data_IF_520511367286
#
_entry.id   IF_520511367286
#
_cell.length_a   1.000
_cell.length_b   1.000
_cell.length_c   1.000
_cell.angle_alpha   90.00
_cell.angle_beta   90.00
_cell.angle_gamma   90.00
#
_symmetry.space_group_name_H-M   'P 1'
#
loop_
_entity.id
_entity.type
_entity.pdbx_description
1 polymer ?
#
# COMPACT_ATOMS: atom_id res chain seq x y z
N UNK A 1 16.65 -20.31 12.56
CA UNK A 1 17.10 -18.93 12.30
C UNK A 1 16.55 -18.79 11.15
N UNK A 2 15.28 -17.57 11.65
CA UNK A 2 14.16 -17.42 10.79
C UNK A 2 14.20 -16.19 10.82
N UNK A 3 15.07 -16.00 9.31
CA UNK A 3 15.29 -14.36 9.08
C UNK A 3 13.56 -14.13 8.70
N UNK A 4 12.39 -13.41 9.62
CA UNK A 4 11.76 -13.07 9.53
C UNK A 4 11.32 -11.96 8.55
N UNK A 5 11.15 -11.42 7.28
CA UNK A 5 10.91 -10.36 6.74
C UNK A 5 10.33 -9.22 7.76
N UNK A 6 9.96 -9.63 8.81
CA UNK A 6 9.75 -8.54 9.62
C UNK A 6 10.81 -7.91 10.46
N UNK A 7 12.06 -8.86 10.82
CA UNK A 7 13.23 -8.29 10.80
C UNK A 7 14.12 -7.79 10.00
N UNK A 8 13.66 -7.92 8.45
CA UNK A 8 14.64 -7.19 7.36
C UNK A 8 13.74 -5.65 7.72
N UNK A 9 12.82 -5.54 7.87
CA UNK A 9 11.84 -3.92 7.68
C UNK A 9 11.86 -3.38 8.92
N UNK A 10 12.64 -4.03 10.82
CA UNK A 10 13.00 -3.82 12.05
C UNK A 10 14.41 -2.21 11.64
N UNK A 11 15.24 -2.13 11.07
CA UNK A 11 16.44 -1.55 11.34
C UNK A 11 16.62 -0.33 9.78
N UNK A 12 15.98 0.62 10.40
CA UNK A 12 17.03 1.74 9.58
C UNK A 12 16.65 2.63 10.83
N UNK A 13 17.59 3.27 11.48
CA UNK A 13 17.74 4.68 12.30
C UNK A 13 18.22 5.58 11.06
N UNK A 14 17.98 6.75 10.90
CA UNK A 14 17.79 7.63 9.83
C UNK A 14 17.09 8.22 8.56
N UNK A 15 16.38 8.66 8.40
CA UNK A 15 14.90 9.39 7.53
C UNK A 15 16.08 10.34 6.19
N UNK A 16 17.21 10.11 6.44
CA UNK A 16 18.05 10.73 5.17
C UNK A 16 19.28 10.21 4.76
N UNK A 17 19.17 8.84 4.99
CA UNK A 17 20.01 7.84 3.82
C UNK A 17 19.56 7.32 3.10
N UNK A 18 20.41 7.65 1.58
CA UNK A 18 19.75 6.75 0.62
C UNK A 18 20.04 5.48 0.65
N UNK A 19 18.58 4.69 0.43
CA UNK A 19 19.10 3.27 0.47
C UNK A 19 19.38 2.83 -1.04
N UNK A 20 19.87 1.51 -1.20
CA UNK A 20 20.13 0.70 -2.43
C UNK A 20 18.95 -0.16 -2.60
N UNK A 21 17.92 0.59 -3.27
CA UNK A 21 16.41 0.44 -3.50
C UNK A 21 17.07 -1.14 -4.90
N UNK A 22 17.88 -0.97 -5.80
CA UNK A 22 18.45 -2.01 -6.17
C UNK A 22 18.48 -3.52 -5.69
N UNK A 23 19.69 -2.97 -4.32
CA UNK A 23 19.48 -4.71 -3.77
C UNK A 23 18.45 -5.03 -3.20
N UNK A 24 17.84 -3.73 -2.48
CA UNK A 24 16.38 -3.94 -1.56
C UNK A 24 15.53 -4.45 -2.91
N UNK A 25 15.22 -4.34 -3.99
CA UNK A 25 13.88 -5.31 -4.87
C UNK A 25 14.55 -6.05 -5.45
N UNK A 26 15.85 -6.33 -5.71
CA UNK A 26 16.16 -7.76 -5.89
C UNK A 26 16.09 -8.75 -4.69
N UNK A 27 16.55 -8.86 -3.13
CA UNK A 27 16.18 -9.14 -2.24
C UNK A 27 14.50 -9.23 -1.89
N UNK A 28 13.23 -8.42 -2.03
CA UNK A 28 12.06 -8.34 -2.41
C UNK A 28 11.62 -9.57 -3.47
N UNK A 29 12.09 -9.37 -4.10
CA UNK A 29 11.80 -10.45 -5.22
C UNK A 29 11.88 -11.66 -5.33
N UNK A 30 13.58 -12.05 -4.47
CA UNK A 30 13.44 -14.05 -4.03
C UNK A 30 12.54 -14.06 -2.69
N UNK A 31 12.44 -13.09 -2.26
CA UNK A 31 11.19 -13.54 -1.09
C UNK A 31 9.73 -13.99 -1.74
N UNK A 32 9.38 -13.05 -2.18
CA UNK A 32 7.98 -12.98 -3.51
C UNK A 32 7.85 -14.29 -3.91
N UNK A 33 9.23 -14.81 -4.71
CA UNK A 33 9.07 -16.03 -5.43
C UNK A 33 9.10 -17.23 -4.89
N UNK A 34 9.53 -17.10 -3.84
CA UNK A 34 9.13 -18.49 -2.39
C UNK A 34 7.63 -18.82 -2.29
N UNK A 35 8.14 -20.04 -2.15
CA UNK A 35 6.48 -20.75 -1.74
C UNK A 35 5.94 -20.25 -0.72
N UNK A 36 7.29 -19.95 0.50
CA UNK A 36 6.20 -19.94 1.86
C UNK A 36 5.57 -18.51 1.71
N UNK A 37 6.23 -17.04 1.26
CA UNK A 37 5.42 -16.42 0.93
C UNK A 37 3.86 -16.14 0.01
N UNK A 38 4.01 -16.91 -1.03
CA UNK A 38 2.85 -17.44 -1.39
C UNK A 38 1.58 -18.07 -0.93
N UNK A 39 2.40 -18.80 -0.06
CA UNK A 39 1.52 -20.00 0.58
C UNK A 39 0.87 -19.42 1.84
N UNK A 40 1.53 -18.26 2.83
CA UNK A 40 1.52 -17.76 3.59
C UNK A 40 2.08 -18.62 4.68
N UNK A 41 2.79 -19.65 4.27
CA UNK A 41 3.29 -20.76 4.86
C UNK A 41 4.33 -20.09 6.19
N UNK A 42 3.86 -20.61 7.52
CA UNK A 42 4.47 -20.53 8.93
C UNK A 42 4.42 -19.07 9.38
N UNK A 43 3.10 -18.75 9.14
CA UNK A 43 2.66 -17.32 9.68
C UNK A 43 1.96 -17.41 11.07
N UNK A 44 1.69 -19.18 11.30
CA UNK A 44 1.25 -19.30 12.23
C UNK A 44 -0.38 -18.64 13.13
N UNK A 45 -1.06 -18.38 12.13
CA UNK A 45 -2.14 -17.18 12.15
C UNK A 45 -2.33 -15.68 12.47
N UNK A 46 -0.59 -15.11 11.92
CA UNK A 46 -0.48 -14.07 11.83
C UNK A 46 -0.85 -13.34 10.12
N UNK A 47 -1.40 -12.27 10.54
CA UNK A 47 -2.07 -11.55 9.07
C UNK A 47 -0.73 -11.59 7.94
N UNK A 48 -1.02 -12.46 6.85
CA UNK A 48 -0.05 -11.67 6.15
C UNK A 48 0.54 -10.23 5.22
N UNK A 49 0.50 -9.69 6.11
CA UNK A 49 0.70 -8.05 6.03
C UNK A 49 2.12 -7.74 6.13
N UNK A 50 2.52 -7.60 4.87
CA UNK A 50 4.09 -6.50 4.81
C UNK A 50 4.32 -4.59 4.60
N UNK A 51 5.48 -4.68 5.21
CA UNK A 51 5.36 -3.30 5.10
C UNK A 51 7.27 -3.06 4.22
N UNK A 52 7.02 -2.35 3.36
CA UNK A 52 8.55 -1.93 2.45
C UNK A 52 8.42 -0.58 2.80
N UNK A 53 9.04 -0.32 3.27
CA UNK A 53 9.37 1.64 4.11
C UNK A 53 10.59 2.13 3.46
N UNK A 54 10.56 3.23 2.94
CA UNK A 54 11.92 3.71 2.36
C UNK A 54 11.78 5.19 2.42
N UNK A 55 12.51 5.60 2.25
CA UNK A 55 12.94 7.69 1.99
C UNK A 55 12.36 7.87 0.62
N UNK A 56 11.13 9.01 1.34
CA UNK A 56 10.28 9.88 0.52
C UNK A 56 10.86 10.19 -0.68
N UNK A 57 12.33 10.67 -0.72
CA UNK A 57 13.08 10.88 -1.61
C UNK A 57 13.23 10.39 -3.27
N UNK A 58 13.18 9.08 -2.56
CA UNK A 58 13.54 7.67 -3.99
C UNK A 58 11.61 7.31 -4.35
N UNK A 59 10.69 8.06 -3.58
CA UNK A 59 9.56 7.49 -4.33
C UNK A 59 9.16 7.29 -6.05
N UNK A 60 10.18 8.07 -6.89
CA UNK A 60 10.18 7.83 -8.26
C UNK A 60 11.31 6.61 -8.57
N UNK A 61 11.82 6.71 -8.02
CA UNK A 61 12.83 5.14 -7.91
C UNK A 61 12.33 4.03 -7.86
N UNK A 62 11.34 3.90 -6.48
CA UNK A 62 10.63 2.77 -5.99
C UNK A 62 9.38 2.53 -6.73
N UNK A 63 8.50 3.12 -7.27
CA UNK A 63 7.65 3.32 -7.94
C UNK A 63 8.15 2.73 -9.72
N UNK A 64 9.64 2.87 -10.45
CA UNK A 64 9.88 2.29 -11.20
C UNK A 64 9.81 1.10 -11.11
N UNK A 65 11.00 0.49 -9.80
CA UNK A 65 10.81 -0.80 -9.48
C UNK A 65 10.22 -1.78 -8.90
N UNK A 66 8.60 -1.11 -8.27
CA UNK A 66 7.44 -1.79 -8.63
C UNK A 66 7.01 -2.39 -9.10
N UNK A 67 6.62 -1.35 -10.43
CA UNK A 67 6.75 -1.82 -12.07
C UNK A 67 7.35 -2.63 -12.53
N UNK A 68 8.72 -3.36 -12.45
CA UNK A 68 9.59 -3.79 -12.85
C UNK A 68 9.29 -5.53 -11.83
N UNK A 69 9.46 -5.15 -10.72
CA UNK A 69 8.93 -6.70 -9.84
C UNK A 69 7.79 -7.15 -10.03
N UNK A 70 6.81 -6.71 -10.68
CA UNK A 70 5.23 -7.34 -11.00
C UNK A 70 5.29 -7.88 -12.42
N UNK A 71 6.19 -7.10 -13.27
CA UNK A 71 6.44 -7.55 -14.51
C UNK A 71 7.40 -9.28 -14.11
N UNK A 72 8.13 -9.12 -13.02
CA UNK A 72 9.16 -10.11 -13.33
C UNK A 72 8.34 -11.36 -12.50
N UNK A 73 7.86 -11.06 -11.69
CA UNK A 73 6.54 -12.07 -10.99
C UNK A 73 5.57 -12.72 -11.62
N UNK A 74 5.32 -11.78 -12.41
CA UNK A 74 4.07 -12.68 -13.17
C UNK A 74 4.55 -12.97 -14.93
N UNK A 75 5.85 -12.63 -14.59
CA UNK A 75 6.44 -13.51 -15.94
C UNK A 75 7.66 -14.73 -15.58
N UNK A 76 7.73 -14.73 -14.07
CA UNK A 76 8.84 -15.67 -13.29
C UNK A 76 8.87 -17.19 -14.27
N UNK A 77 9.96 -18.07 -14.43
CA UNK A 77 10.15 -19.46 -14.52
C UNK A 77 9.09 -20.39 -13.07
N UNK A 78 8.38 -20.78 -13.53
CA UNK A 78 8.09 -22.20 -12.38
C UNK A 78 9.16 -22.78 -11.90
N UNK A 79 9.75 -22.67 -10.17
CA UNK A 79 10.65 -23.11 -9.34
C UNK A 79 10.72 -24.33 -9.31
N UNK A 80 9.63 -25.01 -9.09
CA UNK A 80 9.11 -26.44 -8.36
C UNK A 80 7.77 -27.21 -9.12
N UNK A 81 7.72 -28.17 -8.54
CA UNK A 81 5.97 -29.02 -9.05
C UNK A 81 5.12 -28.03 -8.65
N UNK A 82 4.06 -27.96 -9.39
CA UNK A 82 2.81 -27.05 -9.41
C UNK A 82 3.26 -25.61 -8.93
N UNK A 83 4.44 -25.21 -9.15
CA UNK A 83 4.43 -23.58 -9.12
C UNK A 83 3.91 -23.05 -10.44
N UNK A 84 3.61 -21.82 -10.31
CA UNK A 84 3.32 -20.61 -11.42
C UNK A 84 3.79 -19.56 -10.97
N UNK A 85 3.51 -18.64 -11.88
CA UNK A 85 3.66 -17.21 -11.86
C UNK A 85 3.26 -16.61 -11.38
N UNK A 86 2.98 -16.03 -10.23
CA UNK A 86 1.70 -15.29 -9.42
C UNK A 86 1.38 -13.76 -9.97
N UNK A 87 0.35 -13.54 -10.05
CA UNK A 87 -0.72 -12.43 -10.39
C UNK A 87 -0.80 -11.38 -9.67
N UNK A 88 0.07 -10.44 -9.98
CA UNK A 88 -0.11 -9.04 -8.59
C UNK A 88 -1.17 -8.21 -8.66
N UNK A 89 -1.83 -7.67 -8.07
CA UNK A 89 -2.99 -6.68 -8.24
C UNK A 89 -2.13 -5.54 -7.78
N UNK A 90 -2.34 -4.37 -7.84
CA UNK A 90 -2.06 -3.44 -7.86
C UNK A 90 -2.56 -2.00 -7.57
N UNK A 91 -2.78 -1.73 -6.24
CA UNK A 91 -3.74 -0.20 -5.99
C UNK A 91 -2.76 0.95 -5.54
N UNK A 92 -3.38 1.84 -6.09
CA UNK A 92 -2.34 2.96 -5.88
C UNK A 92 -3.47 3.59 -5.00
N UNK A 93 -3.58 4.12 -3.68
CA UNK A 93 -4.36 4.68 -2.93
C UNK A 93 -4.75 6.05 -3.42
N UNK A 94 -4.13 6.60 -4.55
CA UNK A 94 -4.84 8.35 -4.91
C UNK A 94 -5.81 7.78 -6.33
N UNK A 95 -5.27 6.99 -7.07
CA UNK A 95 -6.62 6.45 -7.80
C UNK A 95 -7.74 5.79 -7.80
N UNK A 96 -7.88 5.22 -5.81
CA UNK A 96 -9.06 4.46 -5.44
C UNK A 96 -9.71 5.77 -4.54
N UNK A 97 -9.20 6.66 -4.14
CA UNK A 97 -9.80 7.99 -3.88
C UNK A 97 -10.16 8.28 -4.59
N UNK A 98 -9.63 8.94 -6.13
CA UNK A 98 -10.34 9.79 -7.20
C UNK A 98 -11.64 8.69 -7.26
N UNK A 99 -11.63 7.69 -7.42
CA UNK A 99 -12.82 6.76 -7.65
C UNK A 99 -14.05 6.56 -6.73
N UNK A 100 -13.45 6.72 -5.33
CA UNK A 100 -14.59 7.24 -4.23
C UNK A 100 -15.25 8.52 -4.58
N UNK A 101 -14.21 9.73 -4.69
CA UNK A 101 -14.75 10.61 -5.00
C UNK A 101 -15.46 10.87 -5.95
N UNK A 102 -15.31 9.96 -7.40
CA UNK A 102 -16.03 9.84 -8.26
C UNK A 102 -17.47 9.60 -8.57
N UNK A 103 -17.56 8.41 -7.61
CA UNK A 103 -18.65 7.91 -7.41
C UNK A 103 -19.34 8.26 -6.46
N UNK A 104 -19.30 9.35 -5.73
CA UNK A 104 -19.90 10.03 -4.63
C UNK A 104 -20.46 11.70 -5.62
N UNK A 105 -19.88 11.72 -6.68
CA UNK A 105 -20.65 12.51 -7.68
C UNK A 105 -19.61 13.78 -7.14
N UNK A 106 -18.36 14.16 -5.74
CA UNK A 106 -17.98 15.10 -5.31
C UNK A 106 -16.87 15.67 -6.11
N UNK A 107 -15.98 14.70 -6.78
CA UNK A 107 -14.71 14.75 -7.28
C UNK A 107 -14.53 16.05 -7.86
N UNK A 108 -15.03 16.96 -9.13
CA UNK A 108 -15.26 18.32 -9.46
C UNK A 108 -14.77 19.34 -8.34
N UNK A 109 -16.13 19.19 -6.97
CA UNK A 109 -15.63 19.97 -6.42
C UNK A 109 -14.51 19.96 -5.16
N UNK A 110 -14.05 18.76 -5.34
CA UNK A 110 -12.95 19.17 -4.61
C UNK A 110 -11.25 19.24 -5.31
N UNK A 111 -11.60 18.85 -6.85
CA UNK A 111 -10.71 19.38 -7.54
C UNK A 111 -10.39 21.34 -7.52
N UNK A 112 -11.78 21.64 -7.52
CA UNK A 112 -12.12 22.88 -7.91
C UNK A 112 -11.91 24.11 -6.25
N UNK A 113 -11.95 23.06 -5.02
CA UNK A 113 -11.52 23.41 -3.84
C UNK A 113 -10.15 23.80 -3.84
N UNK A 114 -9.27 22.65 -4.61
CA UNK A 114 -7.68 22.71 -4.16
C UNK A 114 -7.16 23.66 -5.07
N UNK A 115 -7.80 24.05 -6.67
CA UNK A 115 -7.00 24.62 -7.06
C UNK A 115 -7.09 26.18 -6.73
N UNK A 116 -8.65 26.76 -6.18
CA UNK A 116 -8.70 27.61 -5.02
C UNK A 116 -7.58 27.69 -4.35
N UNK A 117 -7.57 27.05 -3.08
CA UNK A 117 -6.18 27.31 -2.32
C UNK A 117 -5.24 27.59 -3.01
N UNK A 118 -4.92 26.78 -4.17
CA UNK A 118 -3.14 26.96 -4.53
C UNK A 118 -3.17 28.59 -4.87
N UNK A 119 -4.09 29.17 -5.34
CA UNK A 119 -4.61 30.36 -5.85
C UNK A 119 -4.38 31.28 -4.30
N UNK A 120 -4.33 31.02 -3.03
CA UNK A 120 -4.40 32.12 -2.16
C UNK A 120 -3.48 31.22 -1.24
N UNK A 121 -2.47 31.71 -1.06
CA UNK A 121 -1.29 32.04 0.10
C UNK A 121 -2.08 32.70 1.34
N UNK A 122 -2.75 32.49 2.15
CA UNK A 122 -2.95 32.75 3.46
C UNK A 122 -3.23 31.77 4.46
N UNK A 123 -2.55 32.40 5.32
CA UNK A 123 -1.66 31.52 6.40
C UNK A 123 -3.01 31.63 7.84
N UNK A 124 -4.26 30.99 7.06
CA UNK A 124 -5.04 30.90 8.69
C UNK A 124 -5.30 29.41 8.71
N UNK A 125 -5.01 28.41 9.69
CA UNK A 125 -5.30 27.18 10.20
C UNK A 125 -6.60 27.56 10.75
N UNK A 126 -7.56 27.80 10.30
CA UNK A 126 -9.27 27.89 10.60
C UNK A 126 -9.54 26.16 9.76
N UNK A 127 -10.54 25.22 10.76
CA UNK A 127 -11.11 23.88 10.40
C UNK A 127 -11.14 24.08 9.10
N UNK A 128 -10.46 23.01 7.93
CA UNK A 128 -10.80 23.25 6.47
C UNK A 128 -12.31 22.36 6.65
N UNK A 129 -13.41 23.05 6.23
CA UNK A 129 -14.36 22.21 5.91
C UNK A 129 -14.28 21.34 4.90
N UNK A 130 -13.10 21.50 3.89
CA UNK A 130 -12.81 20.55 2.86
C UNK A 130 -12.10 19.32 3.92
N UNK A 131 -10.81 19.66 4.81
CA UNK A 131 -10.75 18.79 5.85
C UNK A 131 -11.62 17.70 6.02
N UNK A 132 -12.36 18.01 6.47
CA UNK A 132 -13.77 17.42 7.47
C UNK A 132 -14.63 16.88 5.97
N UNK A 133 -14.63 17.15 5.08
CA UNK A 133 -15.57 16.54 3.94
C UNK A 133 -14.25 15.07 3.37
N UNK A 134 -12.91 15.55 3.28
CA UNK A 134 -12.25 14.15 3.19
C UNK A 134 -12.46 13.42 4.17
N UNK A 135 -12.28 13.73 5.70
CA UNK A 135 -11.94 13.18 6.62
C UNK A 135 -13.50 12.15 6.96
N UNK A 136 -14.78 12.43 6.79
CA UNK A 136 -16.00 11.93 6.71
C UNK A 136 -16.15 11.13 5.12
N UNK A 137 -15.65 10.76 3.85
CA UNK A 137 -15.21 10.03 3.18
C UNK A 137 -14.11 9.22 3.12
N UNK A 138 -13.24 9.39 3.88
CA UNK A 138 -11.79 8.58 3.49
C UNK A 138 -11.16 8.40 4.72
N UNK A 139 -11.91 8.82 5.88
CA UNK A 139 -11.59 8.88 7.54
C UNK A 139 -11.75 7.42 7.76
N UNK A 140 -10.91 7.32 9.37
CA UNK A 140 -10.70 6.00 9.74
C UNK A 140 -12.09 5.35 10.35
N UNK A 141 -13.46 6.09 10.40
CA UNK A 141 -14.42 5.84 11.19
C UNK A 141 -15.00 5.26 9.78
N UNK A 142 -14.99 5.25 8.46
CA UNK A 142 -15.59 5.09 7.51
C UNK A 142 -15.03 3.69 6.88
N UNK A 143 -16.39 2.97 6.50
CA UNK A 143 -15.74 1.65 5.72
C UNK A 143 -15.24 1.64 4.31
N UNK A 144 -15.70 3.01 3.62
CA UNK A 144 -15.41 3.04 2.24
C UNK A 144 -14.66 2.50 1.82
N UNK A 145 -13.05 3.10 2.11
CA UNK A 145 -12.10 2.71 1.64
C UNK A 145 -11.60 1.42 1.48
N UNK A 146 -11.75 0.83 2.55
CA UNK A 146 -11.42 -0.64 2.87
C UNK A 146 -12.27 -1.50 2.25
N UNK A 147 -13.51 -1.00 2.00
CA UNK A 147 -14.27 -1.71 1.37
C UNK A 147 -14.29 -2.17 -0.25
N UNK A 148 -13.59 -0.55 -0.65
CA UNK A 148 -13.63 -0.41 -1.88
C UNK A 148 -12.35 -1.06 -2.43
N UNK A 149 -11.08 -1.25 -1.78
CA UNK A 149 -10.03 -2.01 -1.79
C UNK A 149 -10.17 -3.76 -1.65
N UNK A 150 -11.43 -3.61 -0.84
CA UNK A 150 -12.02 -5.20 -0.67
C UNK A 150 -12.40 -5.85 -2.04
N UNK A 151 -13.46 -4.88 -2.61
CA UNK A 151 -14.61 -4.99 -3.92
C UNK A 151 -12.87 -5.05 -5.02
N UNK A 152 -12.27 -4.75 -5.20
CA UNK A 152 -11.17 -4.94 -6.06
C UNK A 152 -10.42 -6.06 -6.38
N UNK A 153 -9.89 -6.27 -4.95
CA UNK A 153 -8.76 -7.09 -4.42
C UNK A 153 -10.31 -8.79 -4.84
N UNK A 154 -11.45 -8.64 -4.79
CA UNK A 154 -12.25 -9.49 -4.75
C UNK A 154 -12.76 -9.90 -6.65
N UNK A 155 -12.61 -8.99 -6.79
CA UNK A 155 -12.73 -9.12 -8.29
C UNK A 155 -11.81 -9.65 -9.46
N UNK A 156 -10.66 -8.88 -8.83
CA UNK A 156 -9.45 -9.35 -9.39
C UNK A 156 -9.03 -11.02 -8.95
N UNK A 157 -9.36 -11.17 -8.28
CA UNK A 157 -8.90 -12.80 -7.32
C UNK A 157 -10.46 -13.56 -8.08
N UNK A 158 -11.10 -13.58 -8.36
CA UNK A 158 -12.24 -14.07 -9.40
C UNK A 158 -11.80 -14.07 -10.93
N UNK A 159 -11.10 -13.26 -11.48
CA UNK A 159 -10.64 -13.14 -12.97
C UNK A 159 -9.25 -14.11 -12.73
N UNK A 160 -8.86 -14.02 -11.28
CA UNK A 160 -7.41 -15.29 -11.54
C UNK A 160 -5.94 -14.32 -11.12
N UNK A 161 -6.41 -12.97 -10.68
CA UNK A 161 -5.33 -12.11 -11.07
C UNK A 161 -5.07 -11.58 -9.56
N UNK A 162 -4.89 -11.84 -8.21
CA UNK A 162 -4.90 -11.30 -7.14
C UNK A 162 -4.34 -12.36 -6.26
N UNK A 163 -3.30 -13.25 -6.55
CA UNK A 163 -2.06 -13.90 -5.84
C UNK A 163 -1.72 -13.36 -4.61
N UNK A 164 -0.72 -11.81 -4.82
CA UNK A 164 -0.51 -10.95 -4.26
C UNK A 164 -0.85 -9.66 -4.20
N UNK A 165 -1.05 -8.93 -3.67
CA UNK A 165 -1.66 -7.24 -3.64
C UNK A 165 -0.49 -6.33 -3.34
N UNK A 166 -0.30 -5.68 -3.86
CA UNK A 166 0.58 -4.46 -3.63
C UNK A 166 -0.63 -3.23 -3.53
N UNK A 167 -0.36 -2.50 -2.39
CA UNK A 167 -0.98 -0.75 -2.19
C UNK A 167 0.39 -0.34 -1.96
N UNK A 168 0.26 1.02 -3.26
CA UNK A 168 1.00 1.91 -3.21
C UNK A 168 0.48 3.51 -3.20
N UNK A 169 1.16 4.62 -3.25
CA UNK A 169 0.52 5.73 -3.34
C UNK A 169 0.11 6.31 -1.76
N UNK A 170 0.32 5.70 -0.26
CA UNK A 170 0.58 6.54 0.66
C UNK A 170 0.08 7.44 1.20
N UNK A 171 1.60 8.09 0.65
CA UNK A 171 1.76 9.36 0.66
C UNK A 171 1.35 10.47 -0.13
N UNK A 172 1.01 9.94 -1.16
CA UNK A 172 -0.15 11.32 -2.03
C UNK A 172 -1.48 11.40 -1.10
N UNK A 173 -2.38 10.60 -0.25
CA UNK A 173 -3.52 10.70 0.02
C UNK A 173 -3.01 11.00 1.69
N UNK A 174 -1.65 11.24 2.33
CA UNK A 174 -1.80 11.93 3.59
C UNK A 174 -2.06 13.13 3.86
N UNK A 175 -2.84 14.52 4.73
CA UNK A 175 -2.75 13.14 6.08
C UNK A 175 -4.04 12.21 6.43
N UNK A 176 -4.78 12.32 4.86
CA UNK A 176 -5.96 11.94 5.07
C UNK A 176 -6.60 10.53 5.36
N UNK A 177 -5.17 9.87 5.02
CA UNK A 177 -5.50 8.60 5.24
C UNK A 177 -4.02 7.81 6.03
N UNK A 178 -3.98 7.35 7.46
CA UNK A 178 -3.19 6.83 7.69
C UNK A 178 -2.65 5.17 7.51
N UNK A 179 -1.42 4.89 7.41
CA UNK A 179 -1.12 3.44 6.64
C UNK A 179 -1.51 2.23 7.96
N UNK A 180 -1.67 2.63 9.25
CA UNK A 180 -1.98 1.99 10.48
C UNK A 180 -3.02 1.63 10.67
N UNK A 181 -3.97 2.79 10.52
CA UNK A 181 -5.09 2.21 10.45
C UNK A 181 -6.20 1.89 8.98
N UNK A 182 -5.52 2.05 7.85
CA UNK A 182 -5.69 1.53 6.73
C UNK A 182 -5.44 0.00 6.93
N UNK A 183 -4.41 -0.41 7.57
CA UNK A 183 -4.03 -1.70 7.35
C UNK A 183 -5.31 -2.61 8.72
N UNK A 184 -5.32 -1.64 9.55
CA UNK A 184 -6.35 -2.67 10.84
C UNK A 184 -7.59 -3.05 9.96
N UNK A 185 -8.13 -1.77 9.37
CA UNK A 185 -9.46 -1.64 8.82
C UNK A 185 -9.44 -2.60 7.13
N UNK A 186 -8.50 -3.63 6.75
CA UNK A 186 -8.25 -4.23 5.90
C UNK A 186 -7.80 -5.89 6.51
N UNK A 187 -8.22 -5.89 7.87
CA UNK A 187 -7.52 -6.98 8.42
C UNK A 187 -9.09 -7.48 8.58
N UNK A 188 -9.29 -9.00 8.38
CA UNK A 188 -10.70 -9.45 7.82
C UNK A 188 -11.46 -9.49 6.26
N UNK A 189 -10.65 -8.58 5.98
CA UNK A 189 -10.85 -8.24 4.43
C UNK A 189 -10.31 -9.00 3.67
N UNK A 190 -8.55 -9.08 3.83
CA UNK A 190 -8.14 -9.83 2.87
C UNK A 190 -6.95 -10.33 3.58
N UNK A 191 -7.40 -11.77 3.66
CA UNK A 191 -6.45 -12.30 4.88
C UNK A 191 -6.04 -13.97 4.44
N UNK A 192 -6.11 -14.53 3.10
CA UNK A 192 -5.60 -15.48 2.66
C UNK A 192 -4.38 -15.01 0.91
N UNK A 193 -4.17 -13.76 1.20
CA UNK A 193 -3.21 -13.45 0.21
C UNK A 193 -2.46 -12.45 0.60
N UNK A 194 -0.93 -12.85 0.47
CA UNK A 194 -0.07 -11.88 0.96
C UNK A 194 -0.41 -10.27 0.27
N UNK A 195 -0.34 -8.66 1.32
CA UNK A 195 -0.35 -7.54 1.23
C UNK A 195 0.88 -6.99 1.55
N UNK A 196 1.40 -6.13 0.40
CA UNK A 196 2.57 -5.07 0.85
C UNK A 196 2.25 -3.85 0.54
N UNK A 197 2.43 -3.03 1.36
CA UNK A 197 1.95 -1.48 1.71
C UNK A 197 3.73 -1.00 1.25
N UNK A 198 3.36 -0.64 0.52
CA UNK A 198 4.75 0.74 0.01
C UNK A 198 4.54 2.03 0.91
N UNK A 199 5.24 2.21 1.62
CA UNK A 199 5.02 3.09 2.68
C UNK A 199 6.47 4.46 2.46
N UNK A 200 5.90 5.75 1.96
CA UNK A 200 7.27 6.70 2.00
C UNK A 200 7.30 7.36 3.62
N UNK A 201 8.70 7.05 4.07
CA UNK A 201 9.06 6.94 5.69
C UNK A 201 9.65 5.82 6.51
N UNK A 202 9.70 6.06 7.85
CA UNK A 202 9.90 5.07 8.29
C UNK A 202 8.38 4.90 8.77
N UNK A 203 8.47 3.50 9.10
CA UNK A 203 7.58 2.68 9.77
C UNK A 203 7.25 2.67 10.86
N UNK A 204 7.07 3.41 11.95
CA UNK A 204 6.95 2.46 13.28
C UNK A 204 5.78 1.92 13.73
N UNK A 205 6.35 0.92 14.31
CA UNK A 205 4.84 0.11 14.91
C UNK A 205 4.60 0.24 16.41
N UNK A 206 3.33 1.58 16.24
CA UNK A 206 3.60 2.00 17.64
C UNK A 206 2.96 0.63 18.39
N UNK A 207 3.30 -0.19 19.39
CA UNK A 207 3.08 -0.96 20.75
C UNK A 207 1.62 -0.08 21.01
N UNK A 208 0.65 0.00 20.45
CA UNK A 208 -0.72 -0.34 21.75
C UNK A 208 -0.63 -1.43 22.51
N UNK A 209 -0.18 -0.61 23.62
CA UNK A 209 -0.24 -1.42 24.95
C UNK A 209 -1.88 -1.85 25.01
#
# INVERSE_FOLDING_TARGET
>A
MGDSMTDFIAGVEAADERRDIDADFAHLREIMESRSFRTNSGLAGEQPYYIYDYPPRQELEVAEHIRQLVSQLQTMTPKYDGDYAPQVLTLDLFDVVLEILGNRGILDRVLNREAKRHRKVSSDAHTDKFLGLLDNVLGADTAQLPDTIRDHYEQAKSEGGADIVFITGIGKVYPYIRAHTLLNALQGRIDDRPLVLFYPGTFTRSASA
#
